data_IF_166083645997
#
_entry.id   IF_166083645997
#
_cell.length_a   1.000
_cell.length_b   1.000
_cell.length_c   1.000
_cell.angle_alpha   90.00
_cell.angle_beta   90.00
_cell.angle_gamma   90.00
#
_symmetry.space_group_name_H-M   'P 1'
#
loop_
_entity.id
_entity.type
_entity.pdbx_description
1 polymer ?
#
# COMPACT_ATOMS: atom_id res chain seq x y z
N UNK A 1 -8.35 -3.45 15.60
CA UNK A 1 -7.36 -2.84 15.05
C UNK A 1 -5.84 -3.82 15.09
N UNK A 2 -5.74 -3.53 13.50
CA UNK A 2 -4.38 -4.59 12.95
C UNK A 2 -3.60 -3.77 12.01
N UNK A 3 -2.45 -3.23 13.25
CA UNK A 3 -1.92 -2.28 12.13
C UNK A 3 -0.82 -3.24 11.12
N UNK A 4 -0.81 -3.22 9.93
CA UNK A 4 -0.10 -4.35 9.32
C UNK A 4 0.97 -3.53 7.76
N UNK A 5 1.27 -2.21 7.88
CA UNK A 5 2.39 -1.40 7.83
C UNK A 5 2.86 -0.33 8.51
N UNK A 6 3.81 -0.36 8.17
CA UNK A 6 4.85 0.87 8.84
C UNK A 6 6.03 1.57 8.14
N UNK A 7 6.00 3.09 7.67
CA UNK A 7 7.10 3.78 7.24
C UNK A 7 7.49 5.06 7.29
N UNK A 8 8.57 5.39 7.55
CA UNK A 8 8.99 6.81 8.39
C UNK A 8 9.70 7.58 6.44
N UNK A 9 9.25 8.55 6.74
CA UNK A 9 9.59 9.71 5.95
C UNK A 9 8.44 10.51 5.68
N UNK A 10 8.99 11.81 5.37
CA UNK A 10 9.03 12.61 5.12
C UNK A 10 8.45 13.94 6.59
N UNK A 11 9.08 13.40 7.21
CA UNK A 11 9.06 14.37 8.39
C UNK A 11 7.90 13.63 9.73
N UNK A 12 7.59 11.84 9.46
CA UNK A 12 6.70 11.65 10.37
C UNK A 12 6.35 9.98 10.07
N UNK A 13 5.50 9.51 10.75
CA UNK A 13 5.81 7.98 10.29
C UNK A 13 4.12 8.00 9.53
N UNK A 14 4.30 6.73 8.98
CA UNK A 14 2.69 6.51 8.20
C UNK A 14 2.92 5.16 8.59
N UNK A 15 1.37 5.02 9.11
CA UNK A 15 0.37 3.77 9.70
C UNK A 15 -0.51 3.17 8.93
N UNK A 16 -0.27 2.10 7.85
CA UNK A 16 -1.27 1.39 7.41
C UNK A 16 -1.73 0.20 8.36
N UNK A 17 -3.34 0.64 9.10
CA UNK A 17 -4.24 0.11 9.78
C UNK A 17 -5.37 0.50 8.75
N UNK A 18 -5.81 -0.57 8.17
CA UNK A 18 -7.48 -0.77 7.65
C UNK A 18 -8.31 -0.68 8.56
N UNK A 19 -9.18 0.40 8.24
CA UNK A 19 -9.49 0.79 6.41
C UNK A 19 -8.53 1.86 6.54
N UNK A 20 -7.80 2.60 6.96
CA UNK A 20 -7.38 3.84 6.97
C UNK A 20 -5.93 4.07 6.80
N UNK A 21 -4.99 4.51 5.96
CA UNK A 21 -3.25 4.79 5.92
C UNK A 21 -3.37 6.72 6.62
N UNK A 22 -2.70 6.16 7.92
CA UNK A 22 -2.81 7.31 8.60
C UNK A 22 -0.91 7.98 8.65
N UNK A 23 -0.73 9.34 8.51
CA UNK A 23 0.31 10.26 8.80
C UNK A 23 0.75 10.82 9.82
N UNK A 24 1.67 10.30 10.84
CA UNK A 24 1.77 10.95 12.41
C UNK A 24 2.94 11.59 12.12
N UNK A 25 3.19 12.83 13.03
CA UNK A 25 3.76 13.71 12.87
C UNK A 25 4.07 13.41 14.68
N UNK A 26 5.44 13.05 15.10
CA UNK A 26 5.89 12.74 16.43
C UNK A 26 6.80 13.93 16.66
N UNK A 27 7.05 13.99 17.91
CA UNK A 27 8.23 14.89 18.75
C UNK A 27 8.57 14.36 20.13
N UNK A 28 9.06 13.94 20.14
CA UNK A 28 10.16 13.85 21.79
C UNK A 28 9.27 12.48 22.42
N UNK A 29 8.79 11.50 21.49
CA UNK A 29 8.52 10.50 21.54
C UNK A 29 6.50 10.50 21.72
N UNK A 30 6.37 11.49 21.29
CA UNK A 30 4.84 11.82 21.47
C UNK A 30 4.53 12.45 20.54
N UNK A 31 2.80 11.65 19.95
CA UNK A 31 2.25 12.06 18.69
C UNK A 31 1.30 13.18 18.90
N UNK A 32 2.01 13.84 17.95
CA UNK A 32 1.63 15.49 17.75
C UNK A 32 0.39 15.47 16.88
N UNK A 33 0.14 14.77 15.88
CA UNK A 33 -0.88 15.09 15.09
C UNK A 33 -1.39 13.79 14.28
N UNK A 34 -2.44 13.47 14.17
CA UNK A 34 -2.86 12.52 13.25
C UNK A 34 -3.40 12.75 11.98
N UNK A 35 -3.36 12.51 10.61
CA UNK A 35 -3.55 12.85 9.33
C UNK A 35 -4.04 11.58 8.92
N UNK A 36 -5.81 10.99 8.62
CA UNK A 36 -5.83 9.99 7.64
C UNK A 36 -5.45 11.03 6.17
N UNK A 37 -4.83 10.22 5.31
CA UNK A 37 -4.52 10.37 4.43
C UNK A 37 -5.22 9.79 3.11
N UNK A 38 -5.16 8.27 3.13
CA UNK A 38 -6.27 7.85 2.46
C UNK A 38 -7.25 6.68 3.56
N UNK A 39 -8.46 6.26 2.95
CA UNK A 39 -9.55 5.63 3.81
C UNK A 39 -10.42 4.77 2.28
N UNK A 40 -10.88 3.84 3.06
CA UNK A 40 -11.40 2.73 1.77
C UNK A 40 -10.97 0.84 1.67
N UNK A 41 -9.78 1.04 2.86
CA UNK A 41 -9.18 -0.57 2.22
C UNK A 41 -10.07 -1.23 3.03
N UNK A 42 -10.12 -2.68 2.71
CA UNK A 42 -11.01 -3.73 3.12
C UNK A 42 -10.39 -4.03 4.16
N UNK A 43 -11.49 -4.79 4.92
CA UNK A 43 -11.18 -5.61 6.24
C UNK A 43 -11.65 -6.95 6.62
N UNK A 44 -12.62 -7.45 5.77
CA UNK A 44 -13.28 -8.25 5.59
C UNK A 44 -12.57 -9.50 5.60
N UNK A 45 -11.29 -9.46 5.22
CA UNK A 45 -10.20 -11.08 5.85
C UNK A 45 -8.96 -10.40 6.86
N UNK A 46 -8.42 -10.93 7.62
CA UNK A 46 -7.19 -10.18 8.52
C UNK A 46 -6.27 -10.93 7.59
N UNK A 47 -5.84 -11.88 7.30
CA UNK A 47 -5.55 -13.02 6.33
C UNK A 47 -4.60 -11.80 5.31
N UNK A 48 -5.32 -10.94 4.74
CA UNK A 48 -4.81 -10.30 3.55
C UNK A 48 -5.36 -8.76 3.02
N UNK A 49 -4.86 -8.07 4.38
CA UNK A 49 -5.11 -7.20 4.81
C UNK A 49 -3.80 -5.81 4.18
N UNK A 50 -4.17 -4.74 3.93
CA UNK A 50 -3.07 -3.96 3.15
C UNK A 50 -2.09 -3.72 3.65
N UNK A 51 -0.62 -4.05 2.82
CA UNK A 51 0.46 -4.17 3.85
C UNK A 51 1.73 -3.84 3.04
N UNK A 52 3.13 -3.70 3.74
CA UNK A 52 4.31 -4.25 3.07
C UNK A 52 4.72 -2.26 2.60
N UNK A 53 4.19 -1.41 3.21
CA UNK A 53 4.68 0.33 3.04
C UNK A 53 6.06 -0.06 2.67
N UNK A 54 6.35 0.43 1.47
CA UNK A 54 7.88 0.85 0.85
C UNK A 54 7.75 1.71 0.10
N UNK A 55 9.14 3.02 0.41
CA UNK A 55 9.05 3.91 -0.63
C UNK A 55 9.80 3.34 -1.74
N UNK A 56 8.86 3.86 -2.85
CA UNK A 56 10.02 3.62 -4.43
C UNK A 56 10.81 4.62 -4.75
N UNK A 57 11.39 4.60 -5.66
CA UNK A 57 12.65 5.14 -6.07
C UNK A 57 11.95 6.50 -5.91
N UNK A 58 10.82 6.72 -7.30
CA UNK A 58 9.97 7.93 -7.35
C UNK A 58 10.09 9.03 -5.87
N UNK A 59 10.16 8.44 -5.28
CA UNK A 59 9.84 8.97 -3.55
C UNK A 59 8.34 9.04 -3.24
N UNK A 60 7.21 8.08 -4.09
CA UNK A 60 6.30 7.81 -3.86
C UNK A 60 5.98 6.39 -2.38
N UNK A 61 5.11 6.33 -1.75
CA UNK A 61 5.06 5.25 -0.66
C UNK A 61 4.03 4.34 -1.28
N UNK A 62 4.45 3.29 -1.54
CA UNK A 62 4.09 2.07 -2.35
C UNK A 62 3.43 1.31 -1.02
N UNK A 63 2.45 0.60 -1.27
CA UNK A 63 2.10 -1.06 -0.58
C UNK A 63 1.03 -1.59 -1.29
N UNK A 64 1.04 -2.41 -0.74
CA UNK A 64 0.32 -4.30 -1.51
C UNK A 64 -1.22 -4.20 -0.48
N UNK A 65 -2.23 -4.60 -1.16
CA UNK A 65 -3.31 -5.32 -0.90
C UNK A 65 -3.67 -6.34 -1.20
N UNK A 66 -4.37 -7.78 -1.06
CA UNK A 66 -4.65 -9.07 -1.53
C UNK A 66 -6.39 -9.23 -2.10
N UNK A 67 -6.49 -10.55 -2.57
CA UNK A 67 -7.60 -10.51 -3.33
C UNK A 67 -8.76 -10.77 -2.22
N UNK A 68 -8.81 -11.22 -1.88
CA UNK A 68 -9.97 -11.24 -1.07
C UNK A 68 -10.48 -10.31 0.03
N UNK A 69 -9.52 -9.33 -0.12
CA UNK A 69 -9.70 -7.88 0.36
C UNK A 69 -10.14 -6.93 -0.17
N UNK A 70 -11.58 -6.73 -0.38
CA UNK A 70 -11.88 -5.56 -1.15
C UNK A 70 -12.02 -4.79 -0.78
N UNK A 71 -11.29 -3.52 -1.57
CA UNK A 71 -10.97 -2.57 -1.25
C UNK A 71 -11.41 -1.31 -1.97
N UNK A 72 -12.22 -0.19 -1.64
CA UNK A 72 -12.96 1.01 -1.95
C UNK A 72 -12.59 1.73 -1.57
N UNK A 73 -11.46 2.40 -1.93
CA UNK A 73 -10.41 3.67 -1.54
C UNK A 73 -11.10 4.87 -2.51
N UNK A 74 -11.13 5.63 -1.53
CA UNK A 74 -11.33 6.97 -2.35
C UNK A 74 -10.42 8.18 -2.30
N UNK A 75 -9.42 8.88 -3.68
CA UNK A 75 -8.90 9.90 -3.64
C UNK A 75 -9.46 10.77 -3.42
N UNK A 76 -8.25 12.01 -2.62
CA UNK A 76 -8.46 13.15 -2.30
C UNK A 76 -9.63 14.12 -3.38
N UNK A 77 -8.94 13.63 -4.44
CA UNK A 77 -9.58 14.44 -6.03
C UNK A 77 -10.91 13.86 -6.62
N UNK A 78 -11.41 12.92 -5.49
CA UNK A 78 -13.31 12.61 -5.61
C UNK A 78 -13.03 11.13 -6.34
N UNK A 79 -11.84 10.83 -7.14
CA UNK A 79 -11.75 9.41 -7.84
C UNK A 79 -12.59 8.21 -6.61
N UNK A 80 -12.58 7.36 -7.46
CA UNK A 80 -12.99 6.33 -6.28
C UNK A 80 -11.90 4.89 -7.37
N UNK A 81 -11.56 4.36 -6.62
CA UNK A 81 -10.45 2.85 -6.97
C UNK A 81 -11.20 1.93 -5.91
N UNK A 82 -11.68 0.98 -6.98
CA UNK A 82 -11.88 -0.14 -6.41
C UNK A 82 -11.21 -1.14 -7.07
N UNK A 83 -10.43 -2.17 -6.38
CA UNK A 83 -9.59 -3.31 -6.15
C UNK A 83 -9.54 -4.26 -5.59
N UNK A 84 -9.26 -5.58 -5.75
CA UNK A 84 -9.08 -6.78 -5.64
C UNK A 84 -7.78 -7.21 -5.59
N UNK A 85 -6.51 -7.35 -4.98
CA UNK A 85 -5.34 -8.10 -5.10
C UNK A 85 -4.89 -6.77 -6.15
N UNK A 86 -3.86 -5.72 -5.16
CA UNK A 86 -3.22 -4.55 -6.03
C UNK A 86 -1.97 -3.99 -5.39
N UNK A 87 -0.97 -3.84 -6.24
CA UNK A 87 0.00 -2.63 -5.89
C UNK A 87 -0.16 -1.38 -6.58
N UNK A 88 -0.23 -0.52 -5.24
CA UNK A 88 -1.03 1.14 -5.16
C UNK A 88 0.01 1.61 -4.79
N UNK A 89 0.22 3.09 -5.01
CA UNK A 89 1.03 4.04 -4.32
C UNK A 89 -0.10 5.35 -3.86
N UNK A 90 1.05 5.90 -3.24
CA UNK A 90 0.31 7.36 -2.31
C UNK A 90 1.54 8.37 -2.28
N UNK A 91 1.03 9.37 -3.34
CA UNK A 91 1.80 10.96 -3.38
C UNK A 91 1.91 11.27 -1.61
N UNK A 92 3.23 10.92 -1.10
CA UNK A 92 3.62 11.87 0.17
C UNK A 92 2.82 13.61 0.39
N UNK A 93 2.86 14.25 -0.61
CA UNK A 93 2.66 15.72 -0.24
C UNK A 93 1.20 16.11 -0.94
N UNK A 94 0.83 15.32 -2.30
CA UNK A 94 -0.42 15.98 -2.84
C UNK A 94 -1.24 15.49 -2.40
N UNK A 95 -0.80 14.02 -1.30
CA UNK A 95 -2.16 12.91 -1.11
C UNK A 95 -2.87 11.94 -1.94
N UNK A 96 -2.17 12.02 -3.39
CA UNK A 96 -2.59 11.36 -4.61
C UNK A 96 -2.58 10.09 -4.17
N UNK A 97 -3.64 9.12 -3.94
CA UNK A 97 -3.88 7.67 -4.21
C UNK A 97 -3.85 7.15 -6.20
N UNK A 98 -2.79 6.06 -6.14
CA UNK A 98 -2.80 5.73 -7.58
C UNK A 98 -2.76 3.99 -7.67
N UNK A 99 -3.37 3.29 -8.77
CA UNK A 99 -3.29 1.75 -8.73
C UNK A 99 -2.17 1.66 -9.57
N UNK A 100 -0.45 1.25 -9.44
CA UNK A 100 0.09 0.71 -10.34
C UNK A 100 -0.40 -0.78 -11.22
N UNK A 101 -0.58 -1.77 -10.58
CA UNK A 101 -1.31 -2.70 -11.40
C UNK A 101 -2.00 -3.37 -10.44
N UNK A 102 -2.49 -4.51 -10.81
CA UNK A 102 -3.18 -5.75 -10.06
C UNK A 102 -3.25 -7.08 -10.46
N UNK A 103 -3.60 -7.87 -9.94
CA UNK A 103 -3.31 -9.48 -10.11
C UNK A 103 -2.42 -9.94 -9.16
N UNK A 104 -2.22 -11.16 -9.10
CA UNK A 104 -1.98 -11.93 -8.01
C UNK A 104 -2.56 -12.37 -7.03
N UNK A 105 -2.38 -13.41 -5.88
CA UNK A 105 -3.56 -14.03 -4.81
C UNK A 105 -2.98 -12.81 -4.37
N UNK A 106 -2.26 -12.96 -2.96
CA UNK A 106 -1.71 -11.99 -1.72
C UNK A 106 -0.50 -12.03 -1.66
N UNK A 107 0.19 -11.01 -2.31
CA UNK A 107 1.05 -10.20 -2.18
C UNK A 107 1.86 -9.41 -0.61
N UNK A 108 2.84 -9.56 -0.39
CA UNK A 108 3.51 -9.22 0.99
C UNK A 108 4.97 -9.07 1.28
N UNK A 109 5.67 -9.49 0.12
CA UNK A 109 6.87 -8.35 -0.07
C UNK A 109 6.59 -7.76 -1.39
N UNK A 110 7.34 -6.46 -0.90
CA UNK A 110 7.95 -5.55 -2.00
C UNK A 110 9.32 -4.99 -1.62
N UNK A 111 10.07 -5.25 -2.89
CA UNK A 111 11.52 -4.57 -3.19
C UNK A 111 12.03 -3.60 -4.69
N UNK A 112 12.72 -3.21 -4.82
CA UNK A 112 12.97 -2.78 -5.81
C UNK A 112 14.59 -3.23 -6.53
N UNK A 113 14.14 -3.02 -7.82
CA UNK A 113 15.75 -3.44 -8.34
C UNK A 113 16.18 -2.15 -8.49
N UNK A 114 17.93 -2.02 -8.87
CA UNK A 114 18.43 -0.79 -9.85
C UNK A 114 17.52 -0.11 -11.04
N UNK A 115 17.23 -0.59 -11.38
CA UNK A 115 16.56 0.10 -12.69
C UNK A 115 15.04 0.63 -12.06
N UNK A 116 14.58 0.11 -10.75
CA UNK A 116 13.20 1.26 -9.98
C UNK A 116 12.21 0.31 -10.96
N UNK A 117 12.17 -0.87 -11.23
CA UNK A 117 11.06 -1.83 -11.55
C UNK A 117 10.88 -2.92 -9.77
N UNK A 118 9.41 -2.71 -9.54
CA UNK A 118 8.87 -3.60 -8.39
C UNK A 118 9.20 -5.12 -8.73
N UNK A 119 9.60 -5.80 -7.84
CA UNK A 119 9.75 -7.04 -7.30
C UNK A 119 8.69 -7.39 -6.29
N UNK A 120 7.52 -7.98 -6.31
CA UNK A 120 6.47 -8.39 -5.32
C UNK A 120 6.91 -10.04 -5.07
N UNK A 121 6.88 -9.66 -4.05
CA UNK A 121 6.68 -11.70 -3.22
C UNK A 121 4.87 -11.71 -3.16
N UNK A 122 4.83 -12.37 -3.56
CA UNK A 122 2.91 -12.74 -3.32
C UNK A 122 2.99 -14.63 -2.94
N UNK A 123 1.88 -14.89 -2.19
CA UNK A 123 1.13 -16.24 -1.67
C UNK A 123 0.83 -16.82 -2.92
N UNK A 124 1.18 -17.62 -3.55
CA UNK A 124 0.10 -18.60 -4.43
C UNK A 124 0.36 -20.26 -4.40
N UNK A 125 -0.97 -20.95 -4.20
CA UNK A 125 -0.69 -21.98 -4.33
C UNK A 125 -0.32 -22.52 -5.36
N UNK A 126 0.66 -22.32 -6.68
CA UNK A 126 1.08 -23.10 -7.63
C UNK A 126 2.37 -22.15 -7.55
N UNK A 127 3.51 -22.57 -6.94
CA UNK A 127 5.02 -22.91 -7.21
C UNK A 127 5.96 -21.38 -7.70
N UNK A 128 5.25 -19.97 -8.14
CA UNK A 128 5.82 -18.87 -8.20
C UNK A 128 5.76 -17.71 -6.64
N UNK A 129 6.86 -17.50 -6.53
CA UNK A 129 6.38 -16.97 -5.21
C UNK A 129 7.12 -14.92 -5.17
N UNK A 130 7.60 -14.89 -6.78
CA UNK A 130 7.90 -13.92 -6.79
C UNK A 130 7.80 -13.01 -8.28
N UNK A 131 7.21 -12.24 -8.77
CA UNK A 131 6.79 -11.51 -9.88
C UNK A 131 7.54 -10.21 -9.91
N UNK A 132 7.75 -9.55 -11.18
CA UNK A 132 8.26 -8.72 -11.89
C UNK A 132 6.91 -7.78 -12.20
N UNK A 133 7.06 -6.57 -11.34
CA UNK A 133 5.30 -5.83 -11.28
C UNK A 133 5.73 -4.65 -12.78
N UNK A 134 5.30 -4.67 -13.94
CA UNK A 134 5.59 -3.15 -14.87
C UNK A 134 4.32 -2.35 -14.65
N UNK A 135 4.37 -0.70 -14.67
CA UNK A 135 2.93 -0.43 -14.70
C UNK A 135 2.26 -0.66 -15.42
N UNK A 136 0.58 -0.65 -15.23
CA UNK A 136 -0.41 -0.89 -16.12
C UNK A 136 -0.53 -2.44 -16.33
N UNK A 137 0.29 -3.31 -15.64
CA UNK A 137 -0.12 -4.90 -15.53
C UNK A 137 -0.92 -5.59 -15.12
N UNK A 138 -1.41 -6.55 -15.53
CA UNK A 138 -2.11 -7.45 -15.11
C UNK A 138 -1.72 -8.52 -15.04
N UNK A 139 -1.54 -9.38 -13.59
CA UNK A 139 -0.72 -10.43 -13.19
C UNK A 139 -1.76 -11.87 -12.53
#
# INVERSE_FOLDING_TARGET
NIPTGVAIGYGGVWVLNAPDLFFMREKDGKEISREVVVTGFGRTDTHELPNSLTWGPDGWLYGLNGVFNQSRVRSNHGREYRFNCALWRVHPRTREFQIVCEGTSNPYGIAWDTGGGAIVEACHWANDHLFHFVETGQY
#
